data_IF_604406754121
#
_entry.id   IF_604406754121
#
_cell.length_a   1.000
_cell.length_b   1.000
_cell.length_c   1.000
_cell.angle_alpha   90.00
_cell.angle_beta   90.00
_cell.angle_gamma   90.00
#
_symmetry.space_group_name_H-M   'P 1'
#
loop_
_entity.id
_entity.type
_entity.pdbx_description
1 polymer ?
#
# COMPACT_ATOMS: atom_id res chain seq x y z
N UNK A 1 -35.72 47.20 -4.27
CA UNK A 1 -36.41 46.18 -3.89
C UNK A 1 -36.02 45.12 -4.99
N UNK A 2 -35.12 44.26 -5.54
CA UNK A 2 -35.11 43.21 -4.14
C UNK A 2 -33.86 42.39 -4.95
N UNK A 3 -32.80 41.85 -3.79
CA UNK A 3 -32.08 41.16 -4.41
C UNK A 3 -32.29 39.71 -4.03
N UNK A 4 -32.46 38.98 -5.34
CA UNK A 4 -32.59 37.64 -5.34
C UNK A 4 -31.45 36.96 -5.11
N UNK A 5 -31.04 35.77 -3.89
CA UNK A 5 -30.49 35.16 -3.84
C UNK A 5 -30.56 33.48 -4.46
N UNK A 6 -29.00 33.95 -5.29
CA UNK A 6 -28.76 32.50 -5.68
C UNK A 6 -27.63 31.84 -5.25
N UNK A 7 -27.53 31.22 -3.72
CA UNK A 7 -27.11 30.34 -2.86
C UNK A 7 -26.60 29.12 -4.01
N UNK A 8 -25.25 29.27 -4.65
CA UNK A 8 -25.41 27.75 -5.42
C UNK A 8 -24.35 27.15 -4.79
N UNK A 9 -25.16 26.07 -4.29
CA UNK A 9 -24.79 24.97 -3.41
C UNK A 9 -23.94 24.09 -4.32
N UNK A 10 -22.43 24.51 -3.91
CA UNK A 10 -21.94 23.58 -5.26
C UNK A 10 -21.83 22.43 -4.46
N UNK A 11 -22.83 21.55 -5.45
CA UNK A 11 -23.05 20.12 -4.89
C UNK A 11 -21.48 18.84 -5.00
N UNK A 12 -21.20 18.67 -3.77
CA UNK A 12 -20.09 17.90 -3.25
C UNK A 12 -19.97 16.15 -3.83
N UNK A 13 -20.82 15.69 -4.45
CA UNK A 13 -21.39 14.53 -5.00
C UNK A 13 -20.73 14.35 -6.69
N UNK A 14 -19.93 15.66 -6.96
CA UNK A 14 -19.46 15.08 -8.97
C UNK A 14 -18.55 14.64 -8.94
N UNK A 15 -17.47 14.93 -7.52
CA UNK A 15 -15.92 14.40 -7.80
C UNK A 15 -15.95 13.25 -6.86
N UNK A 16 -16.69 12.52 -6.21
CA UNK A 16 -16.64 10.67 -6.12
C UNK A 16 -17.12 9.53 -7.27
N UNK A 17 -17.25 10.25 -8.23
CA UNK A 17 -17.14 9.14 -9.28
C UNK A 17 -15.76 8.37 -10.21
N UNK A 18 -14.89 9.08 -10.10
CA UNK A 18 -13.75 9.09 -10.40
C UNK A 18 -11.97 8.90 -9.38
N UNK A 19 -11.85 7.55 -9.19
CA UNK A 19 -10.55 7.42 -8.95
C UNK A 19 -10.81 7.37 -7.58
N UNK A 20 -11.35 6.43 -6.75
CA UNK A 20 -10.75 5.91 -5.17
C UNK A 20 -9.19 5.51 -5.63
N UNK A 21 -8.13 6.40 -5.85
CA UNK A 21 -7.09 5.96 -5.41
C UNK A 21 -6.64 7.51 -4.20
N UNK A 22 -7.64 6.53 -3.22
CA UNK A 22 -6.45 7.40 -1.86
C UNK A 22 -5.37 7.50 -1.76
N UNK A 23 -4.79 9.19 -2.27
CA UNK A 23 -3.40 9.23 -1.85
C UNK A 23 -3.44 8.27 -0.33
N UNK A 24 -2.10 7.97 0.02
CA UNK A 24 -1.63 7.70 1.53
C UNK A 24 -2.23 8.55 2.59
N UNK A 25 -3.39 9.19 2.91
CA UNK A 25 -3.55 10.33 3.10
C UNK A 25 -4.55 9.51 3.85
N UNK A 26 -4.73 9.77 5.16
CA UNK A 26 -6.19 9.82 6.00
C UNK A 26 -7.41 10.54 5.51
N UNK A 27 -8.76 10.39 5.49
CA UNK A 27 -9.87 11.50 4.37
C UNK A 27 -9.26 12.55 5.34
N UNK A 28 -9.23 12.57 6.37
CA UNK A 28 -9.09 14.36 7.09
C UNK A 28 -8.00 15.24 6.17
N UNK A 29 -6.70 14.20 5.99
CA UNK A 29 -5.78 14.60 5.20
C UNK A 29 -5.85 15.24 4.09
N UNK A 30 -6.67 14.46 3.27
CA UNK A 30 -7.17 14.54 1.96
C UNK A 30 -8.44 15.64 1.73
N UNK A 31 -9.42 15.99 2.75
CA UNK A 31 -10.18 16.89 2.94
C UNK A 31 -9.29 18.40 2.76
N UNK A 32 -8.79 18.56 3.43
CA UNK A 32 -7.51 19.76 3.87
C UNK A 32 -6.70 19.86 2.69
N UNK A 33 -6.59 18.84 2.20
CA UNK A 33 -5.34 18.98 1.12
C UNK A 33 -5.89 19.37 -0.20
N UNK A 34 -7.55 18.93 -0.22
CA UNK A 34 -8.49 19.54 -1.53
C UNK A 34 -8.83 20.58 -1.12
N UNK A 35 -8.96 21.01 0.12
CA UNK A 35 -9.34 22.41 0.58
C UNK A 35 -8.20 23.74 0.37
N UNK A 36 -7.06 23.20 0.00
CA UNK A 36 -5.71 23.92 -0.15
C UNK A 36 -5.40 24.19 -1.46
N UNK A 37 -5.63 23.13 -2.33
CA UNK A 37 -5.43 23.02 -3.72
C UNK A 37 -7.27 23.77 -4.45
N UNK A 38 -8.24 24.03 -3.67
CA UNK A 38 -8.83 24.64 -3.79
C UNK A 38 -8.55 26.58 -3.61
N UNK A 39 -8.09 26.84 -2.79
CA UNK A 39 -7.93 28.03 -2.16
C UNK A 39 -6.60 28.51 -3.07
N UNK A 40 -5.34 27.62 -3.84
CA UNK A 40 -4.19 27.97 -4.29
C UNK A 40 -5.11 28.34 -5.74
N UNK A 41 -5.90 27.78 -6.22
CA UNK A 41 -7.12 27.85 -7.41
C UNK A 41 -7.81 29.08 -7.46
N UNK A 42 -8.21 29.51 -6.53
CA UNK A 42 -8.89 30.80 -5.96
C UNK A 42 -8.18 32.25 -5.75
N UNK A 43 -6.82 31.89 -5.99
CA UNK A 43 -5.80 33.51 -5.58
C UNK A 43 -5.24 32.96 -6.91
N UNK A 44 -4.94 31.77 -7.69
CA UNK A 44 -4.32 31.94 -8.79
C UNK A 44 -5.09 33.12 -10.00
N UNK A 45 -6.47 32.71 -9.54
CA UNK A 45 -7.33 33.43 -11.00
C UNK A 45 -6.99 35.09 -10.42
N UNK A 46 -6.79 35.50 -9.66
CA UNK A 46 -5.86 36.84 -9.64
C UNK A 46 -4.54 37.27 -9.03
N UNK A 47 -4.05 36.01 -9.21
CA UNK A 47 -2.51 36.71 -9.27
C UNK A 47 -1.69 37.70 -9.53
N UNK A 48 -2.39 38.80 -10.71
CA UNK A 48 -1.57 39.79 -11.48
C UNK A 48 -2.11 40.96 -10.51
N UNK A 49 -3.06 40.85 -10.01
CA UNK A 49 -3.65 41.62 -8.81
C UNK A 49 -2.50 41.81 -7.44
N UNK A 50 -2.42 40.29 -7.20
CA UNK A 50 -1.44 40.46 -6.27
C UNK A 50 -0.06 40.72 -6.35
N UNK A 51 0.60 40.48 -7.44
CA UNK A 51 2.02 40.69 -7.35
C UNK A 51 2.16 42.42 -8.00
N UNK A 52 1.29 43.12 -8.34
CA UNK A 52 1.17 44.15 -8.75
C UNK A 52 0.80 45.47 -7.00
N UNK A 53 -0.38 45.05 -6.90
CA UNK A 53 -0.86 46.13 -5.39
C UNK A 53 -0.72 45.69 -4.34
N UNK A 54 -0.04 43.93 -3.81
CA UNK A 54 0.21 43.15 -2.83
C UNK A 54 1.45 42.70 -2.63
N UNK A 55 2.75 42.68 -2.98
CA UNK A 55 3.51 42.64 -2.74
C UNK A 55 3.90 41.37 -1.61
N UNK A 56 3.43 41.92 0.06
CA UNK A 56 3.23 41.28 0.69
C UNK A 56 2.47 39.31 0.80
N UNK A 57 1.65 40.06 0.42
CA UNK A 57 0.33 38.48 -0.02
C UNK A 57 0.85 38.00 -1.28
N UNK A 58 1.48 38.67 -1.96
CA UNK A 58 2.39 37.55 -3.33
C UNK A 58 3.10 36.68 -2.61
N UNK A 59 3.94 36.97 -1.90
CA UNK A 59 5.52 36.32 -1.25
C UNK A 59 4.90 35.00 -0.25
N UNK A 60 3.44 35.67 0.68
CA UNK A 60 3.10 34.58 1.42
C UNK A 60 2.18 33.61 0.23
N UNK A 61 1.50 33.72 -0.53
CA UNK A 61 1.09 33.08 -1.15
C UNK A 61 2.34 32.19 -1.75
N UNK A 62 3.21 32.59 -2.66
CA UNK A 62 4.55 31.71 -2.79
C UNK A 62 4.81 30.88 -2.12
N UNK A 63 5.14 30.71 -0.89
CA UNK A 63 5.43 29.86 0.04
C UNK A 63 4.30 28.97 0.32
N UNK A 64 3.34 29.65 0.77
CA UNK A 64 1.28 28.59 0.32
C UNK A 64 1.64 27.43 -0.75
N UNK A 65 2.19 28.12 -2.34
CA UNK A 65 2.38 27.07 -2.88
C UNK A 65 3.14 26.04 -3.05
N UNK A 66 4.43 26.75 -2.68
CA UNK A 66 5.58 25.51 -1.71
C UNK A 66 4.98 24.75 -1.06
N UNK A 67 4.31 24.84 0.08
CA UNK A 67 3.93 23.81 0.61
C UNK A 67 2.76 23.05 0.48
N UNK A 68 1.75 23.55 -0.21
CA UNK A 68 1.38 22.25 -1.30
C UNK A 68 1.71 21.54 -2.26
N UNK A 69 2.80 21.81 -2.98
CA UNK A 69 3.70 21.11 -3.99
C UNK A 69 4.25 19.68 -3.13
N UNK A 70 4.80 20.76 -1.98
CA UNK A 70 5.70 19.66 -0.80
C UNK A 70 4.73 18.02 -0.32
N UNK A 71 3.63 19.11 0.06
CA UNK A 71 2.46 17.84 0.65
C UNK A 71 2.18 17.06 -0.63
N UNK A 72 1.88 17.74 -1.98
CA UNK A 72 1.86 16.34 -2.92
C UNK A 72 2.76 15.86 -2.69
N UNK A 73 4.27 16.36 -2.99
CA UNK A 73 5.64 15.52 -3.01
C UNK A 73 5.39 14.05 -2.37
N UNK A 74 5.40 14.52 -0.60
CA UNK A 74 5.51 13.35 0.30
C UNK A 74 4.28 12.64 0.23
N UNK A 75 3.02 12.65 -0.42
CA UNK A 75 1.97 12.44 -0.51
C UNK A 75 2.12 10.68 -1.50
N UNK A 76 3.29 11.34 -2.43
CA UNK A 76 3.21 10.44 -3.84
C UNK A 76 4.62 9.63 -3.29
N UNK A 77 5.88 10.24 -2.77
CA UNK A 77 6.58 9.52 -1.94
C UNK A 77 6.21 7.99 -0.73
N UNK A 78 4.90 8.52 -0.11
CA UNK A 78 4.70 7.59 0.60
C UNK A 78 4.03 6.88 -0.17
N UNK A 79 3.15 6.58 -1.27
CA UNK A 79 3.01 5.36 -2.32
C UNK A 79 3.35 5.39 -2.65
N UNK A 80 4.82 5.49 -3.32
CA UNK A 80 5.76 4.55 -3.66
C UNK A 80 6.42 3.36 -3.17
N UNK A 81 6.46 3.73 -1.73
CA UNK A 81 7.14 3.25 -0.12
C UNK A 81 6.29 1.99 -0.39
N UNK A 82 4.79 2.92 0.26
CA UNK A 82 3.60 1.59 -0.11
C UNK A 82 3.98 0.28 -0.68
N UNK A 83 3.87 0.81 -1.57
CA UNK A 83 3.69 -0.22 -3.15
C UNK A 83 4.95 -1.14 -2.94
N UNK A 84 6.08 -0.02 -3.26
CA UNK A 84 7.22 -0.88 -3.25
C UNK A 84 7.58 -2.32 -2.15
N UNK A 85 7.14 -1.53 -0.67
CA UNK A 85 6.65 -2.94 0.65
C UNK A 85 6.06 -4.14 0.23
N UNK A 86 4.82 -3.63 -0.83
CA UNK A 86 3.58 -4.54 -0.51
C UNK A 86 4.24 -5.01 -1.55
N UNK A 87 4.82 -5.06 -2.10
CA UNK A 87 5.88 -5.63 -4.05
C UNK A 87 6.41 -6.89 -3.58
N UNK A 88 7.35 -6.37 -2.32
CA UNK A 88 8.68 -7.11 -1.97
C UNK A 88 7.96 -8.16 -0.96
N UNK A 89 6.86 -7.93 -0.27
CA UNK A 89 6.11 -8.88 0.83
C UNK A 89 5.87 -10.23 -0.04
N UNK A 90 5.05 -9.81 -1.27
CA UNK A 90 4.53 -11.24 -1.95
C UNK A 90 5.81 -11.65 -2.55
N UNK A 91 6.96 -10.59 -3.41
CA UNK A 91 8.12 -11.41 -3.70
C UNK A 91 8.49 -12.46 -2.71
N UNK A 92 8.85 -11.83 -1.43
CA UNK A 92 9.47 -13.13 -0.24
C UNK A 92 8.53 -13.87 0.13
N UNK A 93 7.29 -13.91 0.14
CA UNK A 93 6.30 -15.42 0.56
C UNK A 93 6.28 -16.21 -0.41
N UNK A 94 6.53 -15.54 -2.16
CA UNK A 94 6.36 -16.58 -3.19
C UNK A 94 7.68 -17.37 -3.11
N UNK A 95 8.52 -16.67 -2.75
CA UNK A 95 10.32 -17.29 -2.79
C UNK A 95 9.82 -18.45 -1.83
N UNK A 96 9.47 -18.16 -0.52
CA UNK A 96 9.56 -18.88 1.02
C UNK A 96 8.62 -20.00 0.07
N UNK A 97 7.46 -19.72 -0.07
CA UNK A 97 6.42 -20.67 -0.86
C UNK A 97 6.94 -22.06 -1.56
N UNK A 98 7.82 -21.39 -2.55
CA UNK A 98 8.27 -21.99 -3.95
C UNK A 98 9.24 -23.42 -3.11
N UNK A 99 10.33 -22.31 -2.05
CA UNK A 99 11.64 -22.95 -1.45
C UNK A 99 11.06 -24.39 -0.26
N UNK A 100 9.81 -23.84 0.52
CA UNK A 100 8.95 -24.83 1.56
C UNK A 100 8.92 -25.98 0.23
N UNK A 101 7.88 -25.25 -0.71
CA UNK A 101 7.29 -27.03 -1.30
C UNK A 101 8.48 -27.99 -1.94
N UNK A 102 9.21 -26.93 -2.63
CA UNK A 102 10.21 -27.82 -3.00
C UNK A 102 11.27 -28.72 -2.10
N UNK A 103 11.37 -28.86 -0.31
CA UNK A 103 11.86 -29.05 0.30
C UNK A 103 10.56 -29.76 0.80
N UNK A 104 9.65 -29.54 1.09
CA UNK A 104 8.38 -30.26 1.64
C UNK A 104 8.37 -31.51 0.44
N UNK A 105 8.19 -31.30 -0.55
CA UNK A 105 8.25 -32.44 -1.66
C UNK A 105 9.07 -33.59 -1.12
N UNK A 106 10.40 -32.96 -0.91
CA UNK A 106 11.93 -34.10 -0.95
C UNK A 106 11.00 -34.96 0.26
N UNK A 107 11.17 -34.17 1.16
CA UNK A 107 10.48 -34.83 2.59
C UNK A 107 9.62 -35.92 2.82
N UNK A 108 8.55 -35.39 1.67
CA UNK A 108 7.51 -36.45 1.91
C UNK A 108 7.77 -37.90 1.38
N UNK A 109 8.62 -37.30 0.17
CA UNK A 109 8.72 -38.41 -0.90
C UNK A 109 9.73 -39.53 -0.08
N UNK A 110 10.74 -39.06 1.06
CA UNK A 110 11.52 -39.33 1.95
C UNK A 110 10.79 -40.65 3.62
N UNK A 111 9.58 -39.51 3.79
CA UNK A 111 9.10 -40.23 4.55
C UNK A 111 8.16 -41.25 4.04
N UNK A 112 7.58 -41.31 2.66
CA UNK A 112 6.68 -42.03 2.23
C UNK A 112 7.75 -43.56 1.83
N UNK A 113 8.80 -43.39 1.69
CA UNK A 113 9.88 -44.66 1.66
C UNK A 113 10.02 -44.79 2.42
N UNK A 114 10.27 -44.41 4.16
CA UNK A 114 10.47 -45.00 5.03
C UNK A 114 9.45 -45.09 6.12
N UNK A 115 8.11 -45.18 5.49
CA UNK A 115 6.96 -45.67 6.23
C UNK A 115 6.68 -44.71 7.47
N UNK A 116 6.92 -43.30 7.26
CA UNK A 116 6.79 -42.24 8.21
C UNK A 116 5.51 -41.39 7.72
N UNK A 117 4.61 -41.96 7.52
CA UNK A 117 3.25 -41.60 6.64
C UNK A 117 2.49 -40.47 7.20
N UNK A 118 2.51 -40.31 8.48
CA UNK A 118 2.14 -38.78 9.17
C UNK A 118 3.47 -37.31 9.42
N UNK A 119 4.64 -38.19 8.92
CA UNK A 119 5.21 -36.80 8.19
C UNK A 119 5.22 -36.59 7.32
N UNK A 120 5.11 -37.25 6.27
CA UNK A 120 4.62 -37.20 5.11
C UNK A 120 3.44 -36.33 4.42
N UNK A 121 2.54 -36.32 5.58
CA UNK A 121 1.45 -35.37 5.40
C UNK A 121 0.86 -33.99 6.19
N UNK A 122 1.95 -34.20 7.02
CA UNK A 122 2.34 -32.77 7.77
C UNK A 122 3.29 -32.18 6.74
N UNK A 123 4.22 -32.78 5.70
CA UNK A 123 5.26 -31.46 5.13
C UNK A 123 4.67 -31.48 3.92
N UNK A 124 3.98 -32.06 3.56
CA UNK A 124 2.90 -32.10 1.77
C UNK A 124 2.25 -30.91 2.20
N UNK A 125 2.17 -29.85 1.13
CA UNK A 125 1.03 -28.76 0.76
C UNK A 125 1.05 -28.57 -0.91
N UNK A 126 -0.09 -28.50 -1.10
CA UNK A 126 -0.25 -28.35 -2.64
C UNK A 126 0.03 -26.31 -2.79
N UNK A 127 0.09 -26.13 -3.68
CA UNK A 127 0.64 -24.94 -4.41
C UNK A 127 -0.67 -24.14 -3.89
N UNK A 128 -1.72 -24.72 -4.24
CA UNK A 128 -2.99 -24.03 -4.09
C UNK A 128 -3.27 -23.68 -2.69
N UNK A 129 -2.66 -24.86 -1.72
CA UNK A 129 -2.84 -24.70 -0.19
C UNK A 129 -2.38 -23.52 0.55
N UNK A 130 -0.62 -23.52 -0.15
CA UNK A 130 -0.26 -22.65 0.31
C UNK A 130 -0.39 -21.19 0.25
N UNK A 131 -1.44 -20.76 -0.94
CA UNK A 131 -1.82 -19.63 -1.55
C UNK A 131 -3.02 -19.34 -0.45
N UNK A 132 -3.65 -20.44 0.04
CA UNK A 132 -4.83 -19.50 0.98
C UNK A 132 -4.06 -19.64 2.24
N UNK A 133 -2.79 -20.18 2.65
CA UNK A 133 -2.45 -19.98 4.25
C UNK A 133 -2.39 -18.45 4.61
N UNK A 134 -2.74 -18.37 5.81
CA UNK A 134 -2.49 -16.76 6.67
C UNK A 134 -0.73 -16.74 6.73
N UNK A 135 -0.09 -15.82 6.76
CA UNK A 135 1.19 -15.64 6.70
C UNK A 135 1.63 -15.88 7.85
N UNK A 136 1.42 -15.87 8.93
CA UNK A 136 1.47 -16.79 9.64
C UNK A 136 1.56 -18.27 10.04
N UNK A 137 0.72 -18.72 9.53
CA UNK A 137 0.70 -19.86 8.97
C UNK A 137 1.71 -20.40 8.18
N UNK A 138 1.62 -20.15 7.44
CA UNK A 138 2.76 -20.08 6.11
C UNK A 138 4.20 -20.28 6.81
N UNK A 139 4.73 -19.56 7.91
CA UNK A 139 5.81 -19.27 8.18
C UNK A 139 6.18 -19.86 9.43
N UNK A 140 4.64 -20.86 10.44
CA UNK A 140 5.15 -21.44 11.21
C UNK A 140 5.23 -23.13 9.93
N UNK A 141 4.39 -23.44 9.00
CA UNK A 141 4.91 -24.44 8.22
C UNK A 141 6.04 -24.53 7.53
N UNK A 142 6.70 -23.44 7.02
CA UNK A 142 7.68 -23.64 6.49
C UNK A 142 9.00 -23.71 7.50
N UNK A 143 8.90 -23.19 8.43
CA UNK A 143 9.93 -23.49 9.54
C UNK A 143 9.97 -24.92 10.42
N UNK A 144 8.77 -25.45 10.13
CA UNK A 144 8.28 -27.05 10.19
C UNK A 144 9.55 -27.86 9.49
N UNK A 145 9.30 -27.36 7.75
CA UNK A 145 9.83 -28.21 7.02
C UNK A 145 10.99 -28.17 6.82
N UNK A 146 11.70 -27.01 7.33
CA UNK A 146 12.97 -26.88 7.49
C UNK A 146 13.68 -27.11 8.58
N UNK A 147 12.69 -27.16 9.98
CA UNK A 147 13.14 -28.04 10.69
C UNK A 147 13.11 -29.45 10.85
N UNK A 148 12.29 -30.52 10.37
CA UNK A 148 12.00 -31.67 9.78
C UNK A 148 13.33 -31.91 8.61
N UNK A 149 13.63 -31.00 8.20
CA UNK A 149 14.46 -31.30 6.79
C UNK A 149 16.01 -31.50 7.37
N UNK A 150 16.50 -30.14 7.89
CA UNK A 150 17.53 -30.28 8.68
C UNK A 150 17.72 -31.25 10.03
N UNK A 151 16.66 -32.46 10.55
CA UNK A 151 16.82 -33.08 11.75
C UNK A 151 17.55 -34.63 11.11
N UNK A 152 16.99 -34.12 9.72
CA UNK A 152 17.43 -35.72 8.80
C UNK A 152 18.53 -35.31 7.95
N UNK A 153 19.23 -34.35 7.42
CA UNK A 153 20.31 -34.59 7.16
C UNK A 153 21.30 -34.13 8.04
N UNK A 154 21.12 -34.52 9.13
CA UNK A 154 22.33 -34.78 10.37
C UNK A 154 21.57 -36.69 10.46
N UNK A 155 21.50 -36.96 10.06
CA UNK A 155 20.93 -38.46 10.10
C UNK A 155 21.61 -39.00 8.85
N UNK A 156 22.24 -38.57 8.19
CA UNK A 156 23.11 -39.05 6.66
C UNK A 156 24.68 -39.29 6.78
#
# INVERSE_FOLDING_TARGET
MAFRNRFFIFNNALFRGAISHSLPMTAGQEDRFSLFLTVEAACQRHQAVWDTDFPAFAQAFAKFQEHVAEIGRLAADQRSAIRGATRQKIRTRRAMEDSARQLGGALAAWAEVNGQQPLAERVYLSRNAWHKLRDTVCLTRASLILKEGRARLADV
#
